data_IF_727946156996
#
_entry.id   IF_727946156996
#
_cell.length_a   1.000
_cell.length_b   1.000
_cell.length_c   1.000
_cell.angle_alpha   90.00
_cell.angle_beta   90.00
_cell.angle_gamma   90.00
#
_symmetry.space_group_name_H-M   'P 1'
#
loop_
_entity.id
_entity.type
_entity.pdbx_description
1 polymer ?
#
# COMPACT_ATOMS: atom_id res chain seq x y z
N UNK A 1 -14.11 9.56 7.10
CA UNK A 1 -13.18 9.24 7.37
C UNK A 1 -12.04 10.54 7.78
N UNK A 2 -11.22 10.33 9.01
CA UNK A 2 -10.53 11.67 9.89
C UNK A 2 -8.93 10.92 10.00
N UNK A 3 -8.56 9.56 9.69
CA UNK A 3 -7.12 9.42 10.35
C UNK A 3 -6.59 8.39 9.10
N UNK A 4 -5.42 8.52 9.24
CA UNK A 4 -4.18 8.21 7.91
C UNK A 4 -3.48 7.16 8.72
N UNK A 5 -2.99 6.10 8.11
CA UNK A 5 -2.59 4.85 8.87
C UNK A 5 -1.75 4.59 7.91
N UNK A 6 -0.21 4.32 7.87
CA UNK A 6 0.73 3.73 7.36
C UNK A 6 0.72 2.08 7.68
N UNK A 7 0.56 1.59 5.93
CA UNK A 7 -0.44 0.05 5.96
C UNK A 7 1.65 -0.83 5.52
N UNK A 8 1.76 -1.75 6.31
CA UNK A 8 2.83 -2.74 5.39
C UNK A 8 2.36 -3.98 5.21
N UNK A 9 2.72 -4.20 3.82
CA UNK A 9 1.93 -5.56 3.07
C UNK A 9 2.91 -6.01 1.86
N UNK A 10 2.81 -7.11 1.76
CA UNK A 10 3.39 -8.02 0.80
C UNK A 10 3.29 -8.33 -0.43
N UNK A 11 1.89 -7.70 -0.87
CA UNK A 11 2.33 -7.47 -2.09
C UNK A 11 0.54 -7.14 -2.41
N UNK A 12 -0.20 -6.83 -3.54
CA UNK A 12 -1.68 -6.37 -3.65
C UNK A 12 -2.12 -7.34 -5.41
N UNK A 13 -3.86 -7.57 -5.00
CA UNK A 13 -3.68 -8.51 -5.88
C UNK A 13 -5.58 -7.71 -6.17
N UNK A 14 -6.05 -7.75 -7.57
CA UNK A 14 -7.55 -8.00 -8.25
C UNK A 14 -7.94 -8.44 -7.42
N UNK A 15 -9.38 -7.92 -6.96
CA UNK A 15 -10.23 -8.49 -5.72
C UNK A 15 -11.85 -7.83 -6.78
N UNK A 16 -12.63 -9.02 -6.61
CA UNK A 16 -14.22 -8.17 -7.08
C UNK A 16 -14.83 -8.23 -5.84
N UNK A 17 -14.38 -8.51 -4.34
CA UNK A 17 -15.01 -8.27 -3.37
C UNK A 17 -14.88 -7.06 -2.58
N UNK A 18 -14.13 -6.21 -2.83
CA UNK A 18 -13.63 -4.89 -2.27
C UNK A 18 -14.07 -3.59 -3.90
N UNK A 19 -15.04 -2.95 -3.43
CA UNK A 19 -15.45 -1.82 -3.75
C UNK A 19 -14.09 -1.02 -4.87
N UNK A 20 -12.78 -1.00 -3.64
CA UNK A 20 -11.22 -0.60 -4.31
C UNK A 20 -10.99 -1.36 -5.64
N UNK A 21 -11.38 -2.59 -5.96
CA UNK A 21 -11.06 -3.56 -6.78
C UNK A 21 -9.81 -4.23 -6.74
N UNK A 22 -9.32 -4.07 -5.51
CA UNK A 22 -8.22 -4.42 -5.23
C UNK A 22 -8.20 -4.76 -3.34
N UNK A 23 -6.99 -5.65 -3.20
CA UNK A 23 -6.98 -6.58 -2.39
C UNK A 23 -5.46 -6.60 -1.78
N UNK A 24 -5.03 -6.23 -0.31
CA UNK A 24 -3.39 -6.21 0.25
C UNK A 24 -3.20 -7.64 0.65
N UNK A 25 -1.91 -8.66 0.29
CA UNK A 25 -2.08 -9.77 0.92
C UNK A 25 -0.68 -9.16 2.34
N UNK A 26 -1.22 -9.74 3.39
CA UNK A 26 -0.93 -9.38 4.89
C UNK A 26 -0.51 -7.95 5.30
N UNK A 27 -1.54 -7.46 5.02
CA UNK A 27 -1.69 -6.07 5.49
C UNK A 27 -1.62 -5.94 6.65
N UNK A 28 -0.26 -5.02 7.57
CA UNK A 28 -0.29 -4.43 8.69
C UNK A 28 -0.15 -3.30 8.81
N UNK A 29 -0.68 -2.78 10.37
CA UNK A 29 -0.91 -1.22 10.58
C UNK A 29 0.71 -1.21 11.24
N UNK A 30 1.31 -0.17 10.20
CA UNK A 30 2.86 -0.15 10.88
C UNK A 30 2.85 1.32 11.83
N UNK A 31 2.35 2.60 11.79
CA UNK A 31 1.84 3.57 12.68
C UNK A 31 0.73 4.16 12.09
N UNK A 32 0.07 5.24 13.43
CA UNK A 32 -0.75 6.32 12.84
C UNK A 32 0.11 7.65 12.24
N UNK A 33 -0.28 8.21 11.24
CA UNK A 33 0.21 9.24 10.44
C UNK A 33 -0.49 10.03 10.81
N UNK A 34 -0.23 10.74 12.48
CA UNK A 34 -0.74 11.83 12.87
C UNK A 34 -0.26 13.04 12.03
N UNK A 35 0.71 13.02 11.48
CA UNK A 35 1.46 14.42 10.62
C UNK A 35 0.82 14.85 9.21
N UNK A 36 0.52 13.28 8.61
CA UNK A 36 -0.66 13.62 7.33
C UNK A 36 -2.00 13.80 7.46
N UNK A 37 -2.77 14.49 6.46
CA UNK A 37 -3.69 14.72 6.07
C UNK A 37 -4.26 14.01 5.58
N UNK A 38 -5.77 13.69 5.14
CA UNK A 38 -6.46 12.73 4.31
C UNK A 38 -6.09 12.96 2.70
N UNK A 39 -6.14 14.35 2.37
CA UNK A 39 -5.61 14.68 1.28
C UNK A 39 -4.17 14.47 0.91
N UNK A 40 -3.31 13.94 1.40
CA UNK A 40 -1.84 12.85 1.24
C UNK A 40 -1.98 11.72 0.97
N UNK A 41 -3.14 10.98 1.59
CA UNK A 41 -3.03 9.93 1.62
C UNK A 41 -2.72 9.18 0.43
N UNK A 42 -2.47 8.18 0.13
CA UNK A 42 -2.07 7.39 -1.21
C UNK A 42 -3.46 6.56 -1.69
N UNK A 43 -3.07 7.08 -3.12
CA UNK A 43 -4.44 6.81 -4.07
C UNK A 43 -4.87 5.24 -4.38
N UNK A 44 -5.98 5.09 -4.83
CA UNK A 44 -6.39 3.90 -5.47
C UNK A 44 -5.40 3.61 -6.64
N UNK A 45 -5.02 4.65 -7.68
CA UNK A 45 -4.02 4.34 -8.49
C UNK A 45 -2.44 3.83 -8.13
N UNK A 46 -1.80 4.07 -6.98
CA UNK A 46 -0.59 3.67 -6.42
C UNK A 46 -0.77 2.17 -6.47
N UNK A 47 -2.40 1.65 -5.63
CA UNK A 47 -2.54 0.89 -5.15
C UNK A 47 -2.46 -0.20 -6.23
N UNK A 48 -3.20 -0.10 -7.58
CA UNK A 48 -3.46 -1.02 -8.84
C UNK A 48 -1.99 -1.00 -9.79
N UNK A 49 -0.98 -0.28 -9.22
CA UNK A 49 0.63 -0.48 -9.50
C UNK A 49 1.03 -1.61 -8.77
N UNK A 50 0.61 -1.93 -7.69
CA UNK A 50 0.88 -3.36 -7.25
C UNK A 50 0.47 -4.45 -7.36
N UNK A 51 -0.90 -4.46 -8.32
CA UNK A 51 -1.60 -5.86 -8.45
C UNK A 51 -0.79 -6.33 -9.60
N UNK A 52 -0.27 -7.35 -9.55
CA UNK A 52 0.55 -7.89 -10.60
C UNK A 52 1.62 -8.30 -10.34
N UNK A 53 2.24 -7.61 -9.51
CA UNK A 53 3.53 -7.86 -9.03
C UNK A 53 4.06 -9.47 -8.65
N UNK A 54 4.92 -10.22 -8.95
CA UNK A 54 5.10 -11.45 -8.92
C UNK A 54 6.54 -11.13 -8.42
N UNK A 55 6.81 -11.16 -6.88
CA UNK A 55 8.35 -11.50 -5.84
C UNK A 55 9.40 -10.93 -6.34
N UNK A 56 9.92 -10.42 -7.35
CA UNK A 56 10.93 -9.99 -7.40
C UNK A 56 11.37 -8.39 -8.51
N UNK A 57 10.34 -8.37 -8.86
CA UNK A 57 10.13 -6.47 -9.27
C UNK A 57 11.06 -5.85 -8.78
N UNK A 58 11.88 -5.80 -9.50
CA UNK A 58 13.64 -4.37 -8.94
C UNK A 58 13.03 -3.25 -9.30
N UNK A 59 12.25 -2.60 -8.80
CA UNK A 59 11.07 -1.28 -8.76
C UNK A 59 12.45 -0.38 -9.04
N UNK A 60 12.56 0.87 -10.41
CA UNK A 60 12.76 2.21 -10.20
C UNK A 60 12.69 3.21 -9.16
N UNK A 61 13.20 3.63 -8.37
CA UNK A 61 13.09 4.75 -7.84
C UNK A 61 11.47 5.25 -7.56
N UNK A 62 11.25 5.18 -6.34
CA UNK A 62 9.91 5.62 -5.69
C UNK A 62 8.91 4.99 -4.56
N UNK A 63 9.27 3.94 -4.63
CA UNK A 63 8.32 2.93 -4.08
C UNK A 63 8.91 2.79 -2.52
N UNK A 64 7.67 3.39 -1.86
CA UNK A 64 8.15 2.93 -0.11
C UNK A 64 8.15 1.95 0.50
N UNK A 65 9.71 1.47 0.94
CA UNK A 65 9.90 0.11 1.66
C UNK A 65 9.99 0.29 2.47
N UNK A 66 9.67 -0.81 3.65
CA UNK A 66 10.23 -0.94 4.94
C UNK A 66 11.90 -1.53 4.69
N UNK A 67 12.73 -1.78 6.24
CA UNK A 67 13.85 -2.21 6.28
C UNK A 67 13.95 -4.07 6.33
N UNK A 68 12.98 -4.38 6.21
CA UNK A 68 12.17 -6.05 5.78
C UNK A 68 12.14 -6.37 5.03
N UNK A 69 11.97 -5.20 3.74
CA UNK A 69 11.30 -5.33 2.02
C UNK A 69 9.59 -4.80 1.93
N UNK A 70 8.71 -4.98 3.05
CA UNK A 70 7.84 -4.88 2.87
C UNK A 70 7.42 -3.54 1.90
N UNK A 71 5.92 -3.51 1.44
CA UNK A 71 5.68 -2.35 0.38
C UNK A 71 4.94 -1.09 1.76
N UNK A 72 4.90 -0.08 1.48
CA UNK A 72 4.29 1.06 2.44
C UNK A 72 3.27 1.26 2.07
N UNK A 73 2.04 2.11 2.44
CA UNK A 73 1.23 2.45 1.87
C UNK A 73 0.90 3.95 3.31
N UNK A 74 0.64 4.77 3.09
CA UNK A 74 -0.33 5.31 4.13
C UNK A 74 -1.02 6.66 3.43
#
# INVERSE_FOLDING_TARGET
>A
PSMVFEIAFEGARSSGRHKSGVALRFPRINRWRIDKKIEEADTLEIIRGFTGMSGETKMADGTKVDREGNLLLF
#
